data_IF_107982968226
#
_entry.id   IF_107982968226
#
_cell.length_a   1.000
_cell.length_b   1.000
_cell.length_c   1.000
_cell.angle_alpha   90.00
_cell.angle_beta   90.00
_cell.angle_gamma   90.00
#
_symmetry.space_group_name_H-M   'P 1'
#
loop_
_entity.id
_entity.type
_entity.pdbx_description
1 polymer ?
#
# COMPACT_ATOMS: atom_id res chain seq x y z
N UNK A 1 10.67 -0.91 -17.50
CA UNK A 1 9.37 -1.10 -16.56
C UNK A 1 10.35 -1.73 -15.46
N UNK A 2 10.33 -1.29 -14.68
CA UNK A 2 10.61 -1.32 -13.12
C UNK A 2 10.55 -2.63 -12.03
N UNK A 3 9.07 -3.19 -12.17
CA UNK A 3 8.31 -4.04 -11.71
C UNK A 3 6.84 -3.96 -12.00
N UNK A 4 5.82 -5.38 -11.99
CA UNK A 4 4.69 -5.59 -12.06
C UNK A 4 4.25 -5.63 -10.30
N UNK A 5 2.90 -5.47 -10.34
CA UNK A 5 2.47 -5.67 -9.41
C UNK A 5 0.72 -6.22 -10.07
N UNK A 6 0.48 -7.34 -9.20
CA UNK A 6 -0.34 -8.23 -8.88
C UNK A 6 -1.87 -7.63 -8.02
N UNK A 7 -3.16 -7.37 -8.48
CA UNK A 7 -4.18 -7.51 -7.67
C UNK A 7 -4.45 -8.94 -6.69
N UNK A 8 -3.82 -9.27 -6.40
CA UNK A 8 -3.99 -11.06 -5.43
C UNK A 8 -5.14 -11.11 -5.27
N UNK A 9 -5.02 -10.18 -4.21
CA UNK A 9 -6.76 -9.96 -3.39
C UNK A 9 -6.54 -10.75 -1.98
N UNK A 10 -6.07 -12.14 -2.43
CA UNK A 10 -6.33 -12.86 -1.17
C UNK A 10 -5.86 -14.82 -1.62
N UNK A 11 -5.01 -15.08 -0.64
CA UNK A 11 -4.01 -16.34 -0.95
C UNK A 11 -5.21 -17.63 -0.53
N UNK A 12 -6.01 -16.89 0.37
CA UNK A 12 -7.69 -18.24 0.58
C UNK A 12 -8.54 -18.33 -0.41
N UNK A 13 -8.26 -20.17 -0.74
CA UNK A 13 -9.15 -20.33 -1.78
C UNK A 13 -10.23 -20.24 -1.63
N UNK A 14 -11.03 -20.34 -0.32
CA UNK A 14 -12.78 -20.26 0.35
C UNK A 14 -13.04 -18.72 -0.28
N UNK A 15 -11.94 -17.73 0.54
CA UNK A 15 -12.88 -16.74 0.16
C UNK A 15 -12.49 -16.10 -1.24
N UNK A 16 -11.35 -16.52 -2.13
CA UNK A 16 -11.27 -16.23 -3.37
C UNK A 16 -12.37 -17.06 -4.47
N UNK A 17 -13.42 -17.88 -3.96
CA UNK A 17 -14.26 -18.75 -5.03
C UNK A 17 -15.61 -17.81 -4.56
N UNK A 18 -15.39 -17.26 -3.43
CA UNK A 18 -16.91 -15.89 -2.75
C UNK A 18 -16.56 -14.74 -3.68
N UNK A 19 -15.21 -14.71 -3.09
CA UNK A 19 -15.70 -13.12 -3.87
C UNK A 19 -14.84 -12.58 -5.04
N UNK A 20 -14.39 -13.48 -5.87
CA UNK A 20 -13.60 -13.45 -7.01
C UNK A 20 -13.82 -14.71 -8.23
N UNK A 21 -14.80 -15.51 -8.13
CA UNK A 21 -15.34 -16.83 -9.12
C UNK A 21 -14.44 -16.60 -10.63
N UNK A 22 -14.38 -15.43 -10.97
CA UNK A 22 -13.86 -15.73 -12.26
C UNK A 22 -12.34 -15.05 -12.69
N UNK A 23 -11.86 -14.79 -11.64
CA UNK A 23 -10.31 -14.51 -10.87
C UNK A 23 -9.55 -15.90 -10.92
N UNK A 24 -8.93 -16.82 -12.07
CA UNK A 24 -8.07 -17.86 -11.25
C UNK A 24 -6.66 -17.67 -10.54
N UNK A 25 -6.45 -17.85 -9.72
CA UNK A 25 -5.06 -17.69 -9.63
C UNK A 25 -3.69 -18.37 -10.31
N UNK A 26 -4.51 -19.08 -11.09
CA UNK A 26 -3.16 -19.46 -12.59
C UNK A 26 -2.63 -18.41 -13.35
N UNK A 27 -3.48 -17.02 -13.59
CA UNK A 27 -3.35 -16.27 -14.29
C UNK A 27 -2.28 -15.15 -13.40
N UNK A 28 -2.27 -15.08 -12.59
CA UNK A 28 -1.08 -14.09 -11.65
C UNK A 28 0.42 -15.26 -11.62
N UNK A 29 -0.05 -16.19 -11.25
CA UNK A 29 1.15 -17.45 -11.38
C UNK A 29 1.61 -17.25 -12.58
N UNK A 30 1.18 -17.11 -13.80
CA UNK A 30 1.56 -17.79 -15.35
C UNK A 30 2.31 -15.96 -16.05
N UNK A 31 1.90 -15.10 -15.27
CA UNK A 31 2.05 -13.53 -14.93
C UNK A 31 3.98 -13.08 -14.26
N UNK A 32 3.71 -14.01 -12.64
CA UNK A 32 5.46 -13.95 -12.45
C UNK A 32 6.28 -14.46 -12.74
N UNK A 33 5.74 -16.36 -13.64
CA UNK A 33 7.01 -17.48 -14.14
C UNK A 33 6.91 -16.37 -15.15
N UNK A 34 6.99 -15.34 -16.14
CA UNK A 34 7.17 -14.46 -17.41
C UNK A 34 7.76 -13.35 -17.16
N UNK A 35 7.79 -12.80 -15.38
CA UNK A 35 8.39 -11.80 -15.39
C UNK A 35 9.86 -11.89 -14.41
N UNK A 36 10.74 -12.55 -15.13
CA UNK A 36 11.64 -13.34 -14.18
C UNK A 36 12.82 -11.85 -13.94
N UNK A 37 12.70 -10.91 -15.15
CA UNK A 37 13.61 -9.83 -14.86
C UNK A 37 13.04 -8.67 -13.49
N UNK A 38 11.37 -8.51 -13.58
CA UNK A 38 11.14 -7.59 -13.04
C UNK A 38 10.99 -7.74 -11.22
N UNK A 39 10.93 -7.41 -10.29
CA UNK A 39 10.33 -6.54 -9.66
C UNK A 39 8.98 -7.00 -9.18
N UNK A 40 8.40 -7.95 -8.49
CA UNK A 40 6.97 -8.54 -8.44
C UNK A 40 6.42 -8.03 -7.06
N UNK A 41 5.23 -7.98 -7.16
CA UNK A 41 4.33 -7.23 -6.39
C UNK A 41 3.27 -7.65 -6.00
N UNK A 42 2.34 -8.01 -4.88
CA UNK A 42 1.21 -8.30 -5.02
C UNK A 42 0.07 -7.43 -3.86
N UNK A 43 -1.00 -7.11 -4.24
CA UNK A 43 -2.04 -6.19 -3.12
C UNK A 43 -2.79 -7.75 -2.83
N UNK A 44 -3.04 -7.28 -1.40
CA UNK A 44 -3.51 -8.16 -0.25
C UNK A 44 -5.26 -7.55 0.31
N UNK A 45 -6.12 -7.84 -0.02
CA UNK A 45 -6.94 -7.38 0.33
C UNK A 45 -7.48 -7.82 2.04
N UNK A 46 -7.22 -6.87 3.10
CA UNK A 46 -8.49 -7.80 4.09
C UNK A 46 -9.06 -7.38 4.96
N UNK A 47 -9.84 -8.05 5.65
CA UNK A 47 -11.78 -8.05 5.75
C UNK A 47 -12.65 -9.00 5.13
N UNK A 48 -12.13 -9.54 4.21
CA UNK A 48 -12.85 -10.20 3.21
C UNK A 48 -13.66 -11.54 3.63
N UNK A 49 -12.79 -11.62 4.79
CA UNK A 49 -13.24 -13.46 5.82
C UNK A 49 -11.85 -14.22 5.38
N UNK A 50 -10.85 -13.79 5.14
CA UNK A 50 -9.82 -14.40 5.20
C UNK A 50 -9.44 -14.40 7.25
N UNK A 51 -8.06 -15.16 7.75
CA UNK A 51 -8.05 -15.05 9.23
C UNK A 51 -6.84 -14.79 9.58
N UNK A 52 -6.13 -14.91 10.37
CA UNK A 52 -4.51 -15.11 10.95
C UNK A 52 -3.78 -16.34 10.40
N UNK A 53 -4.78 -17.77 10.55
CA UNK A 53 -4.10 -18.79 9.88
C UNK A 53 -4.22 -18.76 8.35
N UNK A 54 -4.11 -18.13 7.46
CA UNK A 54 -3.70 -17.43 5.97
C UNK A 54 -2.08 -16.93 6.04
N UNK A 55 -2.11 -16.70 7.04
CA UNK A 55 -0.74 -15.84 7.10
C UNK A 55 0.39 -16.80 6.48
N UNK A 56 0.68 -18.08 7.25
CA UNK A 56 1.45 -19.05 6.13
C UNK A 56 1.19 -19.04 4.77
N UNK A 57 -0.02 -19.37 4.38
CA UNK A 57 -0.06 -19.94 3.05
C UNK A 57 0.42 -18.13 2.15
N UNK A 58 0.28 -16.91 2.46
CA UNK A 58 0.76 -16.07 1.97
C UNK A 58 2.06 -15.78 2.23
N UNK A 59 2.94 -16.29 3.42
CA UNK A 59 4.48 -16.55 3.48
C UNK A 59 4.53 -17.12 2.31
N UNK A 60 4.31 -18.74 2.24
CA UNK A 60 4.45 -20.28 0.68
C UNK A 60 4.58 -19.02 0.11
N UNK A 61 3.06 -18.81 -0.12
CA UNK A 61 3.02 -17.69 -1.90
C UNK A 61 4.20 -16.59 -2.14
N UNK A 62 4.69 -16.00 -1.07
CA UNK A 62 5.71 -14.69 -0.99
C UNK A 62 6.78 -15.63 -1.62
N UNK A 63 7.51 -16.62 -0.89
CA UNK A 63 8.49 -17.55 -1.17
C UNK A 63 8.88 -17.77 -2.16
N UNK A 64 7.63 -18.25 -2.53
CA UNK A 64 7.44 -19.49 -4.02
C UNK A 64 7.44 -18.45 -5.34
N UNK A 65 7.21 -17.58 -5.32
CA UNK A 65 6.90 -16.23 -6.72
C UNK A 65 7.99 -15.48 -6.10
N UNK A 66 8.99 -15.31 -5.63
CA UNK A 66 10.17 -14.33 -5.29
C UNK A 66 9.20 -13.16 -5.22
N UNK A 67 8.37 -12.62 -4.36
CA UNK A 67 8.06 -11.39 -4.33
C UNK A 67 8.42 -10.63 -3.37
N UNK A 68 8.81 -9.51 -4.30
CA UNK A 68 9.51 -8.27 -3.39
C UNK A 68 8.85 -7.33 -2.46
N UNK A 69 7.48 -7.28 -2.86
CA UNK A 69 6.36 -5.64 -2.38
C UNK A 69 5.13 -6.57 -2.00
N UNK A 70 4.86 -6.02 -1.01
CA UNK A 70 3.35 -7.07 -0.49
C UNK A 70 2.36 -5.20 -0.05
N UNK A 71 1.46 -5.19 -0.52
CA UNK A 71 0.47 -4.42 -0.05
C UNK A 71 -0.70 -4.15 0.27
N UNK A 72 -0.91 -4.48 2.05
CA UNK A 72 -2.07 -4.88 2.52
C UNK A 72 -3.06 -3.54 2.69
N UNK A 73 -4.27 -3.86 1.96
CA UNK A 73 -5.26 -2.54 1.98
C UNK A 73 -6.74 -3.20 2.76
N UNK A 74 -7.09 -2.22 3.47
CA UNK A 74 -8.07 -2.68 4.27
C UNK A 74 -9.30 -2.60 3.20
N UNK A 75 -10.32 -3.90 3.17
CA UNK A 75 -11.57 -3.64 2.75
C UNK A 75 -12.46 -2.33 3.23
N UNK A 76 -13.06 -1.67 2.18
CA UNK A 76 -13.98 -0.69 2.80
C UNK A 76 -15.42 -1.17 2.23
N UNK A 77 -16.50 -1.29 3.20
CA UNK A 77 -17.51 -1.63 3.14
C UNK A 77 -18.54 -0.72 2.23
N UNK A 78 -18.80 -1.55 1.60
CA UNK A 78 -20.21 -1.27 0.49
C UNK A 78 -21.34 -1.34 0.48
N UNK A 79 -22.59 -0.31 -0.22
CA UNK A 79 -23.95 -0.66 0.05
C UNK A 79 -23.94 -2.00 -0.79
N UNK A 80 -23.26 -2.34 -1.72
CA UNK A 80 -23.88 -3.36 -2.71
C UNK A 80 -22.41 -4.75 -2.53
N UNK A 81 -21.79 -4.72 -1.46
CA UNK A 81 -21.26 -5.84 -1.26
C UNK A 81 -21.99 -6.41 -0.29
N UNK A 82 -20.95 -7.75 0.34
CA UNK A 82 -21.44 -8.91 1.44
C UNK A 82 -20.68 -8.40 2.39
N UNK A 83 -19.71 -7.18 2.23
CA UNK A 83 -18.93 -6.65 3.47
C UNK A 83 -20.03 -5.82 4.43
N UNK A 84 -19.67 -5.85 5.74
CA UNK A 84 -20.15 -5.27 6.38
C UNK A 84 -19.10 -3.80 7.26
N UNK A 85 -18.48 -4.33 7.76
CA UNK A 85 -17.25 -4.06 8.28
C UNK A 85 -15.70 -4.10 8.34
N UNK A 86 -14.62 -2.55 8.08
CA UNK A 86 -13.77 -2.67 7.66
C UNK A 86 -12.76 -3.98 8.67
N UNK A 87 -11.49 -4.26 8.42
CA UNK A 87 -10.91 -5.39 9.46
C UNK A 87 -10.19 -4.04 10.54
N UNK A 88 -9.93 -4.20 11.56
CA UNK A 88 -9.12 -3.56 13.10
C UNK A 88 -7.78 -3.37 12.48
N UNK A 89 -7.42 -1.88 12.72
CA UNK A 89 -5.95 -1.40 12.54
C UNK A 89 -5.50 -2.62 13.02
N UNK A 90 -5.27 -3.46 14.68
CA UNK A 90 -4.68 -4.57 15.27
C UNK A 90 -4.86 -5.74 14.01
N UNK A 91 -5.56 -6.09 13.53
CA UNK A 91 -6.02 -7.09 11.93
C UNK A 91 -4.99 -7.09 11.56
N UNK A 92 -5.38 -5.52 10.85
CA UNK A 92 -3.30 -5.27 9.47
C UNK A 92 -2.35 -5.13 10.58
N UNK A 93 -2.31 -4.75 11.73
CA UNK A 93 -0.71 -4.59 12.31
C UNK A 93 -0.22 -6.15 12.45
N UNK A 94 -0.76 -6.97 12.72
CA UNK A 94 -0.80 -8.33 13.02
C UNK A 94 -0.21 -8.74 11.19
N UNK A 95 -0.65 -8.82 10.42
CA UNK A 95 -0.51 -9.04 8.77
C UNK A 95 0.63 -9.35 8.52
N UNK A 96 0.94 -7.31 8.66
CA UNK A 96 2.07 -6.30 8.30
C UNK A 96 3.46 -7.14 9.24
N UNK A 97 3.13 -6.98 10.38
CA UNK A 97 4.15 -7.76 11.59
C UNK A 97 4.79 -9.40 11.26
N UNK A 98 3.99 -9.85 10.75
CA UNK A 98 4.22 -11.14 10.73
C UNK A 98 4.99 -11.26 9.52
N UNK A 99 4.42 -10.62 8.50
CA UNK A 99 5.29 -10.76 7.11
C UNK A 99 6.39 -10.11 7.50
N UNK A 100 6.95 -8.92 8.19
CA UNK A 100 7.63 -8.41 8.54
C UNK A 100 9.01 -9.30 9.33
N UNK A 101 8.50 -10.05 9.89
CA UNK A 101 9.75 -11.04 10.43
C UNK A 101 9.64 -12.13 9.48
N UNK A 102 8.82 -12.26 8.77
CA UNK A 102 9.06 -13.51 7.40
C UNK A 102 9.92 -13.08 6.76
N UNK A 103 9.75 -11.95 6.17
CA UNK A 103 10.70 -11.45 5.11
C UNK A 103 10.85 -9.75 5.35
N UNK A 104 12.11 -9.74 6.43
CA UNK A 104 12.75 -9.01 6.60
C UNK A 104 13.39 -7.87 5.36
N UNK A 105 13.43 -8.31 4.49
CA UNK A 105 13.67 -7.06 2.80
C UNK A 105 12.64 -7.03 2.51
N UNK A 106 11.51 -7.17 2.11
CA UNK A 106 10.71 -6.76 1.38
C UNK A 106 10.14 -5.52 1.61
N UNK A 107 9.94 -5.13 0.82
CA UNK A 107 8.95 -3.48 0.98
C UNK A 107 7.15 -4.24 1.17
N UNK A 108 6.94 -3.76 2.29
CA UNK A 108 5.77 -3.48 3.08
C UNK A 108 4.82 -1.88 2.86
N UNK A 109 4.06 -2.38 1.81
CA UNK A 109 3.35 -1.08 2.00
C UNK A 109 1.65 -1.00 2.26
N UNK A 110 1.17 -0.18 3.40
CA UNK A 110 -0.08 0.01 4.19
C UNK A 110 -0.95 0.63 3.51
N UNK A 111 -2.34 0.26 2.71
CA UNK A 111 -3.03 1.02 2.81
C UNK A 111 -3.73 1.94 3.83
N UNK A 112 -3.90 2.72 3.84
CA UNK A 112 -4.62 3.85 4.51
C UNK A 112 -5.38 4.96 3.95
N UNK A 113 -6.69 4.91 4.17
CA UNK A 113 -7.56 5.93 3.89
C UNK A 113 -7.88 7.13 4.68
N UNK A 114 -8.80 7.71 4.14
CA UNK A 114 -9.12 9.59 4.74
C UNK A 114 -9.11 9.24 6.29
N UNK A 115 -10.08 8.60 6.56
CA UNK A 115 -10.58 7.71 8.02
C UNK A 115 -10.15 7.14 8.49
N UNK A 116 -8.42 6.99 8.37
CA UNK A 116 -7.72 5.42 9.07
C UNK A 116 -6.37 6.38 9.40
N UNK A 117 -6.24 7.70 9.12
CA UNK A 117 -4.60 8.62 9.21
C UNK A 117 -4.04 8.22 10.39
N UNK A 118 -5.19 7.95 11.66
CA UNK A 118 -4.45 7.44 12.68
C UNK A 118 -3.67 6.73 13.20
N UNK A 119 -4.14 5.60 12.04
CA UNK A 119 -3.47 4.56 12.51
C UNK A 119 -2.06 4.21 11.25
N UNK A 120 -1.40 5.06 10.84
CA UNK A 120 -0.31 5.27 10.08
C UNK A 120 1.18 4.66 11.21
N UNK A 121 1.13 5.55 12.04
CA UNK A 121 2.19 5.08 13.27
C UNK A 121 1.99 3.59 13.87
N UNK A 122 0.94 3.13 13.78
CA UNK A 122 0.71 1.59 14.28
C UNK A 122 1.60 0.52 13.27
N UNK A 123 1.02 0.95 12.07
CA UNK A 123 1.31 0.10 10.53
C UNK A 123 2.81 0.01 10.20
N UNK A 124 3.42 1.77 10.89
CA UNK A 124 5.17 1.71 10.18
C UNK A 124 5.88 1.56 11.34
N UNK A 125 5.19 0.59 12.62
CA UNK A 125 5.74 0.60 13.62
C UNK A 125 6.39 -0.79 13.56
N UNK A 126 4.70 -1.60 12.91
CA UNK A 126 4.70 -2.91 12.68
C UNK A 126 5.41 -3.60 11.85
N UNK A 127 6.16 -2.41 10.83
CA UNK A 127 7.77 -2.64 9.88
C UNK A 127 7.15 -2.19 8.58
N UNK A 128 5.68 -1.26 8.08
CA UNK A 128 5.45 -1.28 6.32
C UNK A 128 6.24 -0.07 6.00
N UNK A 129 6.84 0.11 5.07
CA UNK A 129 7.72 1.03 4.00
C UNK A 129 7.18 2.25 3.89
N UNK A 130 5.97 1.79 3.37
CA UNK A 130 5.20 2.96 3.34
C UNK A 130 3.87 2.72 3.07
N UNK A 131 3.10 3.96 3.28
CA UNK A 131 1.54 3.93 2.97
C UNK A 131 1.19 4.47 1.69
N UNK A 132 -0.41 4.02 1.55
CA UNK A 132 -1.21 4.21 -0.13
C UNK A 132 -2.30 4.65 0.04
N UNK A 133 -2.86 4.74 -1.00
CA UNK A 133 -4.25 4.96 -0.66
C UNK A 133 -4.74 6.43 -0.33
N UNK A 134 -3.86 7.37 0.48
CA UNK A 134 -3.84 9.03 1.01
C UNK A 134 -3.97 9.78 -0.65
N UNK A 135 -4.83 10.60 -1.00
CA UNK A 135 -5.14 11.32 -1.77
C UNK A 135 -4.10 13.04 -2.01
N UNK A 136 -2.86 12.38 -1.50
CA UNK A 136 -1.76 13.50 -1.13
C UNK A 136 -1.80 14.49 -1.87
N UNK A 137 -2.09 15.08 -2.96
CA UNK A 137 -2.18 16.33 -4.02
C UNK A 137 -3.48 17.35 -3.82
N UNK A 138 -4.56 16.36 -3.14
CA UNK A 138 -5.80 16.93 -3.12
C UNK A 138 -6.16 17.37 -1.69
N UNK A 139 -5.06 16.53 -0.86
CA UNK A 139 -4.94 17.02 0.24
C UNK A 139 -3.93 17.36 1.10
N UNK A 140 -3.33 17.81 0.11
CA UNK A 140 -1.19 17.98 0.49
C UNK A 140 -2.00 19.67 1.61
N UNK A 141 -1.29 19.54 2.91
CA UNK A 141 -1.38 20.94 3.95
C UNK A 141 -2.63 20.58 4.65
N UNK A 142 -4.02 19.84 4.66
CA UNK A 142 -5.07 19.37 5.19
C UNK A 142 -4.53 18.68 6.88
N UNK A 143 -5.55 18.97 7.84
CA UNK A 143 -5.38 18.26 8.78
C UNK A 143 -4.59 16.74 8.82
N UNK A 144 -5.41 15.83 7.81
CA UNK A 144 -4.88 14.83 7.89
C UNK A 144 -3.90 14.85 6.92
N UNK A 145 -3.24 15.22 6.49
CA UNK A 145 -2.17 15.49 6.11
C UNK A 145 -1.03 15.71 7.38
N UNK A 146 -1.31 16.32 7.79
CA UNK A 146 -0.20 16.76 9.44
C UNK A 146 -0.50 15.58 10.12
N UNK A 147 -1.70 15.01 10.44
CA UNK A 147 -1.69 13.93 11.41
C UNK A 147 -0.63 12.32 10.67
N UNK A 148 -0.53 12.68 9.35
CA UNK A 148 0.03 11.52 9.15
C UNK A 148 1.59 11.53 9.22
N UNK A 149 1.89 13.07 9.46
CA UNK A 149 3.23 13.19 9.50
C UNK A 149 3.66 13.00 11.03
N UNK A 150 2.28 13.89 11.54
CA UNK A 150 2.97 13.40 12.77
C UNK A 150 2.36 11.69 13.47
N UNK A 151 2.01 10.63 13.01
CA UNK A 151 2.39 9.66 13.34
C UNK A 151 3.52 8.91 12.47
N UNK A 152 3.87 9.01 11.40
CA UNK A 152 5.60 8.82 11.37
C UNK A 152 6.76 9.25 12.10
N UNK A 153 6.47 10.90 12.71
CA UNK A 153 7.45 11.36 13.59
C UNK A 153 7.33 10.48 15.06
N UNK A 154 6.30 9.78 14.91
CA UNK A 154 5.70 9.09 16.65
C UNK A 154 6.49 7.53 16.40
N UNK A 155 6.28 7.20 15.30
CA UNK A 155 6.57 6.07 15.25
C UNK A 155 8.41 5.94 14.77
N UNK A 156 8.96 6.94 14.83
CA UNK A 156 10.47 7.29 15.14
C UNK A 156 10.89 7.07 13.36
N UNK A 157 10.19 7.29 12.43
CA UNK A 157 10.59 7.12 10.96
C UNK A 157 10.46 8.39 10.32
N UNK A 158 12.03 8.19 9.33
CA UNK A 158 11.71 9.25 8.20
C UNK A 158 11.23 9.27 7.24
N UNK A 159 10.16 10.58 6.70
CA UNK A 159 9.67 10.10 5.61
C UNK A 159 10.61 11.56 4.66
N UNK A 160 10.70 10.34 3.79
CA UNK A 160 11.39 11.22 2.40
C UNK A 160 10.76 11.45 1.77
N UNK A 161 9.38 12.05 1.90
CA UNK A 161 8.70 12.77 1.19
C UNK A 161 8.51 13.88 2.06
N UNK A 162 7.14 14.83 1.52
CA UNK A 162 6.31 15.68 2.84
C UNK A 162 4.66 15.92 1.73
N UNK A 163 3.88 16.06 3.00
CA UNK A 163 2.45 16.29 2.86
C UNK A 163 2.22 18.17 3.39
N UNK A 164 3.01 18.26 3.56
CA UNK A 164 2.87 19.78 3.95
C UNK A 164 3.36 20.75 3.76
N UNK A 165 5.09 20.20 3.31
CA UNK A 165 6.20 21.10 3.15
C UNK A 165 6.46 21.85 1.64
N UNK A 166 5.82 22.90 1.36
CA UNK A 166 5.90 23.25 0.08
C UNK A 166 7.14 23.64 -0.26
N UNK A 167 8.17 23.82 0.29
CA UNK A 167 9.72 23.93 -0.14
C UNK A 167 10.26 22.90 -0.59
N UNK A 168 10.04 21.77 0.11
CA UNK A 168 10.74 20.56 0.01
C UNK A 168 10.44 19.67 -1.79
N UNK A 169 8.64 20.03 -1.73
CA UNK A 169 8.50 20.23 -3.40
C UNK A 169 9.38 21.14 -4.07
N UNK A 170 9.64 21.93 -3.54
CA UNK A 170 9.85 22.63 -4.69
C UNK A 170 11.72 22.31 -5.06
N UNK A 171 12.29 21.89 -3.66
CA UNK A 171 13.55 21.41 -3.92
C UNK A 171 12.91 20.18 -5.18
N UNK A 172 12.43 19.61 -5.08
CA UNK A 172 12.64 18.03 -6.30
C UNK A 172 12.18 18.46 -7.60
N UNK A 173 12.00 19.68 -7.92
CA UNK A 173 11.89 19.99 -9.48
C UNK A 173 13.08 19.81 -9.97
N UNK A 174 14.04 20.09 -8.93
CA UNK A 174 15.26 20.24 -9.84
C UNK A 174 16.43 18.45 -10.15
N UNK A 175 15.38 17.97 -10.08
CA UNK A 175 15.58 16.26 -10.30
C UNK A 175 15.71 16.17 -11.61
N UNK A 176 16.75 15.45 -12.20
CA UNK A 176 16.26 15.38 -13.67
C UNK A 176 15.34 13.84 -14.21
N UNK A 177 14.47 14.42 -14.31
CA UNK A 177 13.62 13.56 -15.02
C UNK A 177 13.38 14.10 -16.37
N UNK A 178 12.49 13.27 -17.41
CA UNK A 178 12.13 13.42 -18.58
C UNK A 178 11.39 14.69 -18.42
N UNK A 179 10.99 15.29 -19.99
CA UNK A 179 10.20 16.27 -19.97
C UNK A 179 8.64 15.58 -19.36
N UNK A 180 7.81 14.99 -20.21
CA UNK A 180 6.81 14.37 -20.22
C UNK A 180 6.31 14.28 -18.41
N UNK A 181 7.66 13.79 -17.49
CA UNK A 181 7.68 13.80 -15.97
C UNK A 181 7.47 14.85 -15.58
N UNK A 182 8.54 15.81 -15.75
CA UNK A 182 8.82 17.63 -15.74
C UNK A 182 7.48 18.59 -15.62
N UNK A 183 7.08 18.12 -16.40
CA UNK A 183 5.85 18.87 -16.79
C UNK A 183 4.48 18.41 -16.18
N UNK A 184 4.06 17.03 -16.00
CA UNK A 184 3.04 16.32 -14.91
C UNK A 184 3.46 16.78 -13.12
N UNK A 185 5.19 16.95 -13.04
CA UNK A 185 5.25 17.65 -11.30
C UNK A 185 4.92 18.89 -11.43
N UNK A 186 5.16 19.75 -12.53
CA UNK A 186 4.61 21.04 -12.56
C UNK A 186 3.51 21.18 -12.76
N UNK A 187 2.77 20.46 -12.89
CA UNK A 187 1.30 20.47 -12.89
C UNK A 187 0.55 20.58 -11.76
N UNK A 188 1.47 19.11 -11.33
CA UNK A 188 1.21 19.05 -9.09
C UNK A 188 1.42 20.12 -8.66
N UNK A 189 3.02 20.94 -8.30
CA UNK A 189 2.77 22.27 -7.87
C UNK A 189 2.04 22.79 -8.10
N UNK A 190 1.64 23.03 -8.94
CA UNK A 190 0.79 24.68 -9.74
C UNK A 190 -0.34 24.21 -8.61
N UNK A 191 -1.66 23.00 -9.17
CA UNK A 191 -2.59 22.27 -8.31
C UNK A 191 -2.51 22.73 -6.49
N UNK A 192 -1.54 22.08 -6.44
CA UNK A 192 -1.03 22.38 -5.02
C UNK A 192 -0.84 24.02 -4.52
N UNK A 193 -0.31 25.24 -4.98
CA UNK A 193 -0.17 26.58 -5.20
C UNK A 193 -1.40 26.93 -5.08
N UNK A 194 -2.69 26.65 -5.95
CA UNK A 194 -3.80 27.22 -6.13
C UNK A 194 -4.88 26.90 -4.89
N UNK A 195 -4.48 25.62 -4.09
CA UNK A 195 -5.13 25.48 -3.05
C UNK A 195 -4.85 26.11 -1.72
N UNK A 196 -3.74 27.33 -1.83
CA UNK A 196 -3.77 28.44 -0.46
C UNK A 196 -5.21 28.98 -0.41
#
# INVERSE_FOLDING_TARGET
LAGINAPLETVNKGVRKRMYPATAMRQFLTMFDNATKLRKGVTIMLGMGETLNDIPELHHFIEMNHIDKITFSPVIPHKNTPIKKSPSSFYMTRWIAETRIAFPKAEIIAGTWKGRVAEVGLFLKAGANAITKFPAVKRFNSEDAKSIEHEMITAKRNFLSTLTNMYKILELKDIVVDMETKDKLLKYIQTIQERK
#
